data_IF_859743009217
#
_entry.id   IF_859743009217
#
_cell.length_a   1.000
_cell.length_b   1.000
_cell.length_c   1.000
_cell.angle_alpha   90.00
_cell.angle_beta   90.00
_cell.angle_gamma   90.00
#
_symmetry.space_group_name_H-M   'P 1'
#
loop_
_entity.id
_entity.type
_entity.pdbx_description
1 polymer ?
#
# COMPACT_ATOMS: atom_id res chain seq x y z
N UNK A 1 -11.02 -16.20 -14.30
CA UNK A 1 -10.59 -15.10 -13.03
C UNK A 1 -9.47 -14.00 -14.36
N UNK A 2 -8.80 -12.90 -14.17
CA UNK A 2 -7.46 -12.14 -14.61
C UNK A 2 -6.48 -12.25 -13.68
N UNK A 3 -5.18 -12.38 -14.03
CA UNK A 3 -4.02 -12.12 -13.42
C UNK A 3 -3.15 -11.49 -13.55
N UNK A 4 -3.14 -10.30 -11.84
CA UNK A 4 -2.10 -9.09 -12.14
C UNK A 4 -1.02 -9.51 -11.34
N UNK A 5 0.35 -9.07 -12.81
CA UNK A 5 1.68 -9.03 -12.03
C UNK A 5 2.04 -7.79 -12.10
N UNK A 6 1.13 -6.69 -12.18
CA UNK A 6 1.77 -4.73 -11.91
C UNK A 6 1.99 -4.11 -13.40
N UNK A 7 1.96 -4.87 -14.60
CA UNK A 7 2.75 -4.23 -15.57
C UNK A 7 1.65 -4.36 -16.30
N UNK A 8 1.11 -5.61 -17.12
CA UNK A 8 0.54 -5.65 -17.97
C UNK A 8 -0.98 -5.38 -18.44
N UNK A 9 -1.49 -4.68 -17.75
CA UNK A 9 -3.10 -4.75 -17.46
C UNK A 9 -3.42 -4.03 -18.79
N UNK A 10 -4.57 -4.45 -19.64
CA UNK A 10 -5.18 -3.13 -20.67
C UNK A 10 -6.37 -2.53 -20.49
N UNK A 11 -6.76 -1.39 -20.91
CA UNK A 11 -7.72 -0.80 -20.55
C UNK A 11 -8.93 -1.91 -21.25
N UNK A 12 -9.10 -2.88 -22.15
CA UNK A 12 -9.91 -3.67 -22.39
C UNK A 12 -10.24 -4.64 -21.26
N UNK A 13 -9.20 -5.17 -20.75
CA UNK A 13 -9.17 -5.96 -19.18
C UNK A 13 -10.29 -5.11 -18.08
N UNK A 14 -9.66 -3.83 -18.30
CA UNK A 14 -10.57 -3.23 -17.08
C UNK A 14 -12.25 -2.92 -17.51
N UNK A 15 -11.99 -2.77 -18.23
CA UNK A 15 -14.09 -2.52 -18.83
C UNK A 15 -14.45 -3.66 -18.77
N UNK A 16 -13.97 -4.94 -18.91
CA UNK A 16 -13.97 -6.30 -18.73
C UNK A 16 -14.33 -6.89 -17.15
N UNK A 17 -13.43 -5.99 -16.35
CA UNK A 17 -13.51 -5.98 -14.87
C UNK A 17 -14.48 -5.28 -14.29
N UNK A 18 -15.29 -4.18 -14.71
CA UNK A 18 -15.95 -3.77 -14.57
C UNK A 18 -17.73 -4.02 -15.02
N UNK A 19 -17.55 -4.96 -15.71
CA UNK A 19 -18.94 -5.71 -15.96
C UNK A 19 -19.02 -6.82 -14.82
N UNK A 20 -17.73 -7.43 -14.03
CA UNK A 20 -18.03 -8.38 -13.45
C UNK A 20 -17.92 -9.57 -13.85
N UNK A 21 -17.43 -9.73 -14.97
CA UNK A 21 -17.47 -11.24 -15.77
C UNK A 21 -16.15 -11.94 -15.31
N UNK A 22 -15.05 -11.42 -14.78
CA UNK A 22 -13.93 -12.35 -13.94
C UNK A 22 -13.42 -12.04 -12.43
N UNK A 23 -13.42 -12.75 -12.09
CA UNK A 23 -12.08 -12.66 -10.62
C UNK A 23 -11.10 -12.46 -10.95
N UNK A 24 -10.10 -11.69 -9.80
CA UNK A 24 -9.18 -11.23 -9.99
C UNK A 24 -8.25 -12.19 -8.90
N UNK A 25 -6.86 -12.77 -9.33
CA UNK A 25 -5.71 -13.25 -8.91
C UNK A 25 -4.73 -12.81 -9.15
N UNK A 26 -3.00 -12.31 -7.90
CA UNK A 26 -2.00 -12.12 -8.23
C UNK A 26 -1.72 -13.27 -8.85
N UNK A 27 -0.35 -13.13 -9.84
CA UNK A 27 0.71 -14.01 -10.48
C UNK A 27 1.91 -13.81 -9.03
N UNK A 28 2.16 -15.18 -8.61
CA UNK A 28 3.28 -15.72 -7.81
C UNK A 28 4.42 -14.50 -7.87
N UNK A 29 4.55 -13.63 -8.85
CA UNK A 29 5.69 -13.24 -9.02
C UNK A 29 5.09 -11.31 -8.59
N UNK A 30 4.55 -11.12 -8.50
CA UNK A 30 3.47 -10.06 -8.19
C UNK A 30 3.49 -10.14 -6.36
N UNK A 31 3.21 -11.18 -6.19
CA UNK A 31 3.40 -11.37 -4.44
C UNK A 31 4.35 -11.70 -4.15
N UNK A 32 5.13 -12.34 -4.58
CA UNK A 32 7.07 -11.91 -4.48
C UNK A 32 7.30 -10.44 -4.01
N UNK A 33 6.33 -9.77 -5.13
CA UNK A 33 7.00 -8.52 -5.21
C UNK A 33 6.37 -7.61 -3.99
N UNK A 34 5.32 -7.72 -3.64
CA UNK A 34 4.55 -7.38 -2.65
C UNK A 34 5.43 -7.41 -0.82
N UNK A 35 5.27 -9.00 -1.30
CA UNK A 35 5.88 -9.15 -0.07
C UNK A 35 7.50 -8.57 0.53
N UNK A 36 8.24 -8.29 -0.77
CA UNK A 36 9.52 -7.65 -0.55
C UNK A 36 9.44 -6.49 -0.55
N UNK A 37 8.30 -5.80 -0.78
CA UNK A 37 8.48 -4.18 -0.64
C UNK A 37 7.95 -3.91 0.83
N UNK A 38 7.39 -5.49 1.45
CA UNK A 38 6.75 -5.06 2.74
C UNK A 38 7.92 -5.17 4.16
N UNK A 39 8.54 -6.41 3.54
CA UNK A 39 10.28 -6.44 3.91
C UNK A 39 10.80 -5.60 4.55
N UNK A 40 11.03 -4.33 3.32
CA UNK A 40 11.60 -2.98 3.42
C UNK A 40 10.86 -2.19 4.15
N UNK A 41 9.35 -2.20 4.47
CA UNK A 41 8.44 -1.66 5.35
C UNK A 41 9.04 -1.48 7.17
N UNK A 42 8.76 -2.81 6.79
CA UNK A 42 9.34 -3.73 8.08
C UNK A 42 10.52 -3.50 8.60
N UNK A 43 11.69 -3.34 8.11
CA UNK A 43 12.81 -3.17 8.24
C UNK A 43 13.12 -1.16 8.62
N UNK A 44 12.32 -0.66 8.04
CA UNK A 44 12.61 1.05 8.18
C UNK A 44 11.97 1.19 9.89
N UNK A 45 10.52 0.55 9.72
CA UNK A 45 10.13 0.67 11.51
C UNK A 45 11.43 -0.03 12.62
N UNK A 46 11.65 -1.03 12.04
CA UNK A 46 12.60 -1.69 13.09
C UNK A 46 13.95 -1.08 13.42
N UNK A 47 14.99 -0.53 12.65
CA UNK A 47 15.72 0.19 12.21
C UNK A 47 15.32 2.48 12.52
N UNK A 48 13.82 2.43 12.69
CA UNK A 48 13.64 3.37 13.17
C UNK A 48 13.77 4.54 12.03
N UNK A 49 14.23 4.50 11.16
CA UNK A 49 14.75 5.60 9.93
C UNK A 49 13.41 6.10 10.06
N UNK A 50 13.58 7.42 9.60
CA UNK A 50 12.86 8.61 9.41
C UNK A 50 12.36 8.63 7.95
N UNK A 51 11.03 8.36 7.95
CA UNK A 51 10.70 8.07 6.46
C UNK A 51 9.22 9.09 6.18
N UNK A 52 8.98 9.59 5.49
CA UNK A 52 7.81 10.51 4.98
C UNK A 52 6.34 9.27 5.35
N UNK A 53 5.43 9.66 6.16
CA UNK A 53 4.04 8.81 5.59
C UNK A 53 4.66 7.25 6.77
N UNK A 54 5.52 6.96 6.80
CA UNK A 54 6.31 5.51 7.20
C UNK A 54 6.39 5.59 8.91
N UNK A 55 6.76 6.56 9.14
CA UNK A 55 7.46 6.89 10.86
C UNK A 55 7.39 8.62 10.82
N UNK A 56 6.99 9.11 9.66
CA UNK A 56 6.53 10.71 10.44
C UNK A 56 5.32 10.66 9.90
N UNK A 57 4.22 11.51 10.04
CA UNK A 57 2.72 12.20 9.89
C UNK A 57 2.52 12.50 8.29
N UNK A 58 1.58 13.00 7.90
CA UNK A 58 1.79 13.19 7.05
C UNK A 58 1.16 14.48 6.37
N UNK A 59 1.83 15.53 4.83
CA UNK A 59 1.36 17.05 4.98
C UNK A 59 1.86 17.61 5.77
N UNK A 60 1.38 18.61 6.24
CA UNK A 60 1.49 19.43 7.65
C UNK A 60 2.79 18.96 8.83
N UNK A 61 2.03 17.56 9.25
CA UNK A 61 3.35 16.97 9.70
C UNK A 61 4.23 16.23 9.79
N UNK A 62 4.41 16.49 8.41
CA UNK A 62 5.66 15.26 7.58
C UNK A 62 6.74 15.39 8.31
N UNK A 63 7.28 16.61 8.96
CA UNK A 63 8.32 16.14 9.56
C UNK A 63 8.38 16.22 11.46
N UNK A 64 6.88 15.85 11.66
CA UNK A 64 7.10 15.15 13.27
C UNK A 64 6.78 13.69 12.68
N UNK A 65 8.24 13.18 13.68
CA UNK A 65 8.51 11.37 14.21
C UNK A 65 7.46 11.16 14.86
N UNK A 66 6.36 9.96 14.34
CA UNK A 66 5.40 9.41 15.14
C UNK A 66 6.53 8.29 16.04
N UNK A 67 5.89 8.01 17.34
CA UNK A 67 5.91 6.76 17.98
C UNK A 67 5.13 5.51 17.31
N UNK A 68 6.26 4.28 17.25
CA UNK A 68 6.10 3.12 16.62
C UNK A 68 4.73 2.44 17.06
N UNK A 69 4.36 2.52 18.58
CA UNK A 69 2.70 2.37 19.11
C UNK A 69 1.72 3.09 18.37
N UNK A 70 2.09 4.51 17.86
CA UNK A 70 0.93 4.66 17.28
C UNK A 70 0.77 4.78 15.70
N UNK A 71 1.63 4.04 14.97
CA UNK A 71 2.15 4.01 13.52
C UNK A 71 0.68 3.25 12.83
N UNK A 72 0.21 2.33 13.49
CA UNK A 72 -1.44 1.63 13.16
C UNK A 72 -2.92 2.86 13.47
N UNK A 73 -2.72 3.22 14.29
CA UNK A 73 -3.43 4.59 14.91
C UNK A 73 -3.33 5.77 13.70
N UNK A 74 -2.39 6.12 13.32
CA UNK A 74 -2.28 6.89 12.29
C UNK A 74 -2.34 6.71 11.18
N UNK A 75 -2.56 5.57 10.71
CA UNK A 75 -2.79 4.65 9.03
C UNK A 75 -4.96 5.33 9.16
N UNK A 76 -5.27 4.38 10.28
CA UNK A 76 -6.60 4.29 10.13
C UNK A 76 -7.13 5.87 10.69
N UNK A 77 -6.27 7.18 11.28
CA UNK A 77 -6.74 8.52 10.73
C UNK A 77 -6.49 8.86 9.57
N UNK A 78 -5.65 8.75 8.83
CA UNK A 78 -5.71 8.97 7.39
C UNK A 78 -6.65 8.72 6.45
N UNK A 79 -7.34 7.43 7.00
CA UNK A 79 -8.03 6.74 5.98
C UNK A 79 -9.83 7.53 5.84
N UNK A 80 -9.44 7.78 7.30
CA UNK A 80 -11.16 8.72 7.97
C UNK A 80 -11.13 10.10 7.57
N UNK A 81 -9.89 10.81 7.53
CA UNK A 81 -10.18 11.98 7.42
C UNK A 81 -9.47 12.46 5.60
N UNK A 82 -9.94 11.57 4.91
CA UNK A 82 -9.87 11.27 3.53
C UNK A 82 -10.94 10.70 2.63
N UNK A 83 -12.12 10.33 3.30
CA UNK A 83 -12.68 9.57 2.85
C UNK A 83 -14.42 10.07 3.09
N UNK A 84 -14.28 11.43 2.69
CA UNK A 84 -15.54 12.29 2.70
C UNK A 84 -15.79 12.27 1.28
#
# INVERSE_FOLDING_TARGET
YIALDGDSLTTEDLVNLGKGHYKIKLTPTAEKKVQKSREVIESIVKEKTVVYGITTGFGKFARTVIPVNKLEELQVNLVRSHSS
#
